data_IF_640869147596
#
_entry.id   IF_640869147596
#
_cell.length_a   1.000
_cell.length_b   1.000
_cell.length_c   1.000
_cell.angle_alpha   90.00
_cell.angle_beta   90.00
_cell.angle_gamma   90.00
#
_symmetry.space_group_name_H-M   'P 1'
#
loop_
_entity.id
_entity.type
_entity.pdbx_description
1 polymer ?
#
# COMPACT_ATOMS: atom_id res chain seq x y z
N UNK A 1 6.25 10.82 -18.12
CA UNK A 1 6.04 9.79 -17.75
C UNK A 1 6.61 9.36 -16.19
N UNK A 2 6.05 8.70 -15.46
CA UNK A 2 6.77 8.83 -14.06
C UNK A 2 8.05 8.61 -13.94
N UNK A 3 9.10 8.06 -14.35
CA UNK A 3 10.39 8.81 -14.25
C UNK A 3 10.44 9.87 -14.44
N UNK A 4 9.89 10.91 -15.24
CA UNK A 4 10.00 12.25 -15.05
C UNK A 4 9.06 13.22 -14.37
N UNK A 5 8.30 12.41 -13.32
CA UNK A 5 8.11 13.20 -12.03
C UNK A 5 8.43 12.88 -11.16
N UNK A 6 8.98 11.76 -11.07
CA UNK A 6 10.34 11.39 -10.20
C UNK A 6 11.47 12.71 -10.54
N UNK A 7 11.85 12.60 -11.31
CA UNK A 7 12.94 13.63 -11.91
C UNK A 7 12.69 15.01 -11.01
N UNK A 8 11.53 15.47 -10.69
CA UNK A 8 11.08 16.67 -10.32
C UNK A 8 11.16 16.79 -9.14
N UNK A 9 11.45 15.89 -8.01
CA UNK A 9 12.12 15.99 -6.55
C UNK A 9 13.11 15.59 -6.58
N UNK A 10 13.86 14.29 -7.02
CA UNK A 10 15.10 13.76 -7.06
C UNK A 10 15.66 13.29 -7.94
N UNK A 11 17.13 13.34 -7.69
CA UNK A 11 17.54 12.42 -8.81
C UNK A 11 17.02 10.93 -8.86
N UNK A 12 16.52 10.13 -10.54
CA UNK A 12 15.85 8.61 -9.67
C UNK A 12 17.60 7.97 -9.41
N UNK A 13 18.38 7.97 -9.99
CA UNK A 13 20.06 7.30 -9.70
C UNK A 13 19.92 7.15 -8.32
N UNK A 14 19.64 8.07 -7.40
CA UNK A 14 20.01 8.28 -6.56
C UNK A 14 19.28 7.66 -5.36
N UNK A 15 18.18 6.66 -6.21
CA UNK A 15 17.17 6.03 -4.92
C UNK A 15 17.93 5.17 -4.28
N UNK A 16 17.44 4.74 -3.05
CA UNK A 16 18.34 3.81 -2.09
C UNK A 16 17.71 2.54 -1.78
N UNK A 17 15.71 3.33 -1.39
CA UNK A 17 15.00 1.91 -1.04
C UNK A 17 13.80 2.28 -1.76
N UNK A 18 13.18 0.93 -2.45
CA UNK A 18 11.77 0.50 -3.18
C UNK A 18 11.18 0.01 -2.64
N UNK A 19 9.95 0.08 -1.87
CA UNK A 19 9.25 -1.00 -1.20
C UNK A 19 7.66 -0.88 -2.22
N UNK A 20 6.72 -1.87 -1.76
CA UNK A 20 5.40 -2.38 -2.43
C UNK A 20 4.55 -2.71 -1.52
N UNK A 21 3.46 -3.12 -1.18
CA UNK A 21 2.74 -4.09 -0.56
C UNK A 21 2.99 -5.41 -0.34
N UNK A 22 2.53 -5.71 -1.86
CA UNK A 22 2.66 -7.42 -2.11
C UNK A 22 3.17 -7.61 -3.60
N UNK A 23 2.97 -8.66 -4.42
CA UNK A 23 3.29 -8.92 -5.63
C UNK A 23 2.35 -8.62 -6.51
N UNK A 24 2.08 -7.32 -6.68
CA UNK A 24 1.20 -7.70 -7.96
C UNK A 24 1.82 -6.51 -9.12
N UNK A 25 1.48 -6.86 -10.07
CA UNK A 25 2.42 -6.36 -11.48
C UNK A 25 1.92 -4.53 -11.64
N UNK A 26 0.69 -4.16 -10.72
CA UNK A 26 1.03 -2.87 -11.17
C UNK A 26 1.79 -1.84 -10.43
N UNK A 27 1.70 -2.87 -8.77
CA UNK A 27 2.40 -2.43 -7.68
C UNK A 27 4.25 -3.25 -8.36
N UNK A 28 3.92 -3.93 -8.46
CA UNK A 28 5.71 -4.39 -8.32
C UNK A 28 6.04 -4.41 -9.77
N UNK A 29 5.77 -4.44 -10.66
CA UNK A 29 6.59 -4.34 -12.08
C UNK A 29 6.87 -3.78 -12.51
N UNK A 30 7.30 -2.25 -12.16
CA UNK A 30 8.28 -1.45 -12.70
C UNK A 30 9.75 -1.77 -11.59
N UNK A 31 9.51 -2.50 -11.51
CA UNK A 31 10.90 -3.25 -9.89
C UNK A 31 12.31 -3.07 -11.03
N UNK A 32 12.20 -4.04 -11.86
CA UNK A 32 13.63 -4.09 -12.36
C UNK A 32 13.90 -2.47 -13.45
N UNK A 33 12.95 -2.18 -13.66
CA UNK A 33 13.46 -0.42 -14.21
C UNK A 33 14.00 0.33 -13.59
N UNK A 34 13.42 0.39 -12.33
CA UNK A 34 13.78 1.49 -11.11
C UNK A 34 14.79 1.02 -10.47
N UNK A 35 15.09 -0.42 -10.76
CA UNK A 35 16.71 -0.76 -10.01
C UNK A 35 17.91 -0.65 -11.13
N UNK A 36 17.22 -0.41 -12.23
CA UNK A 36 18.52 -0.27 -13.71
C UNK A 36 18.91 0.95 -13.05
N UNK A 37 17.71 2.15 -13.34
CA UNK A 37 17.83 3.75 -12.97
C UNK A 37 18.79 3.67 -11.92
N UNK A 38 18.41 3.15 -10.42
CA UNK A 38 19.62 3.30 -9.20
C UNK A 38 20.26 1.92 -9.10
N UNK A 39 21.28 1.91 -9.17
CA UNK A 39 22.19 1.02 -9.64
C UNK A 39 22.63 0.43 -7.97
N UNK A 40 22.20 1.39 -6.77
CA UNK A 40 22.46 1.12 -5.81
C UNK A 40 21.03 1.18 -4.81
N UNK A 41 20.33 0.99 -5.13
CA UNK A 41 18.18 0.52 -5.09
C UNK A 41 18.67 -0.93 -4.11
N UNK A 42 18.08 -0.96 -2.84
CA UNK A 42 17.41 -2.19 -2.52
C UNK A 42 16.02 -1.96 -2.50
N UNK A 43 15.34 -3.30 -3.03
CA UNK A 43 14.02 -3.19 -3.16
C UNK A 43 13.57 -3.99 -1.69
N UNK A 44 12.71 -3.01 -0.65
CA UNK A 44 12.48 -3.81 0.77
C UNK A 44 11.03 -4.37 0.79
N UNK A 45 10.82 -5.41 0.92
CA UNK A 45 9.39 -6.01 1.08
C UNK A 45 9.20 -7.34 1.84
N UNK A 46 8.04 -8.27 2.28
CA UNK A 46 8.40 -9.15 3.13
C UNK A 46 9.03 -10.57 2.79
N UNK A 47 9.15 -10.98 3.60
CA UNK A 47 9.97 -12.43 3.67
C UNK A 47 9.56 -13.53 2.33
N UNK A 48 7.82 -12.94 2.26
CA UNK A 48 7.28 -14.27 1.64
C UNK A 48 7.26 -13.69 0.01
N UNK A 49 7.03 -12.36 0.19
CA UNK A 49 7.30 -11.85 -1.36
C UNK A 49 8.59 -11.64 -2.18
N UNK A 50 9.53 -11.71 -1.15
CA UNK A 50 11.07 -11.77 -1.38
C UNK A 50 11.57 -13.15 -2.16
N UNK A 51 10.87 -14.52 -1.11
CA UNK A 51 11.55 -15.79 -1.22
C UNK A 51 10.81 -16.39 -2.63
N UNK A 52 9.62 -16.01 -2.83
CA UNK A 52 8.01 -16.33 -3.61
C UNK A 52 7.92 -15.82 -4.84
N UNK A 53 8.39 -14.54 -5.45
CA UNK A 53 8.42 -14.16 -6.49
C UNK A 53 9.51 -13.07 -6.33
N UNK A 54 9.68 -12.19 -5.62
CA UNK A 54 10.05 -10.93 -5.75
C UNK A 54 11.44 -11.18 -6.68
N UNK A 55 12.38 -11.99 -5.81
CA UNK A 55 13.18 -11.68 -6.11
C UNK A 55 13.54 -12.84 -8.17
N UNK A 56 12.67 -13.68 -8.03
CA UNK A 56 13.09 -14.80 -9.04
C UNK A 56 12.15 -14.28 -10.19
N UNK A 57 11.10 -13.09 -10.48
CA UNK A 57 10.28 -12.56 -11.88
C UNK A 57 10.76 -11.44 -11.74
N UNK A 58 10.64 -9.97 -10.64
CA UNK A 58 10.62 -8.55 -10.46
C UNK A 58 12.22 -8.07 -10.20
N UNK A 59 12.65 -8.67 -9.89
CA UNK A 59 13.48 -8.04 -9.36
C UNK A 59 15.00 -8.02 -10.09
N UNK A 60 15.82 -7.04 -10.56
CA UNK A 60 17.48 -7.05 -10.57
C UNK A 60 18.03 -7.30 -10.18
N UNK A 61 18.01 -7.32 -8.57
CA UNK A 61 18.89 -7.47 -7.33
C UNK A 61 18.24 -8.44 -6.32
N UNK A 62 18.73 -8.72 -5.68
CA UNK A 62 18.34 -9.39 -4.31
C UNK A 62 17.54 -8.36 -3.50
N UNK A 63 15.98 -8.53 -3.25
CA UNK A 63 15.30 -8.03 -2.43
C UNK A 63 15.92 -8.02 -0.42
N UNK A 64 15.17 -6.65 0.27
CA UNK A 64 15.65 -7.01 1.49
C UNK A 64 14.50 -7.49 2.17
N UNK A 65 14.08 -9.03 2.77
CA UNK A 65 13.06 -9.12 3.05
C UNK A 65 12.93 -8.15 4.91
N UNK A 66 11.58 -7.99 4.91
CA UNK A 66 11.72 -6.81 6.45
C UNK A 66 10.94 -7.73 7.16
N UNK A 67 11.11 -7.92 8.19
CA UNK A 67 10.47 -8.24 10.10
C UNK A 67 9.42 -7.59 9.83
N UNK A 68 8.20 -8.17 10.77
CA UNK A 68 6.89 -7.24 11.68
C UNK A 68 7.63 -6.73 12.27
N UNK A 69 7.14 -5.61 12.44
CA UNK A 69 7.38 -4.03 13.09
C UNK A 69 9.14 -3.19 13.05
N UNK A 70 9.48 -4.04 12.10
CA UNK A 70 11.08 -4.26 11.98
C UNK A 70 11.23 -2.36 10.89
N UNK A 71 11.79 -1.29 11.44
CA UNK A 71 12.07 -0.25 11.47
C UNK A 71 12.96 0.41 10.12
N UNK A 72 12.63 0.77 8.64
CA UNK A 72 13.57 1.00 8.03
C UNK A 72 14.06 2.53 7.84
N UNK A 73 15.25 3.10 8.21
CA UNK A 73 15.15 4.20 8.61
C UNK A 73 16.37 4.89 7.07
N UNK A 74 15.67 5.98 6.93
CA UNK A 74 15.80 6.64 5.32
C UNK A 74 16.42 8.37 6.04
N UNK A 75 17.22 8.18 6.91
CA UNK A 75 18.03 9.38 7.76
C UNK A 75 16.82 10.21 8.71
N UNK A 76 16.06 11.21 7.85
CA UNK A 76 14.85 12.30 8.50
C UNK A 76 13.67 11.50 9.03
N UNK A 77 13.46 10.38 8.14
CA UNK A 77 12.16 9.62 8.86
C UNK A 77 12.31 8.35 8.85
N UNK A 78 11.42 7.47 9.42
CA UNK A 78 11.74 6.01 10.00
C UNK A 78 10.36 5.55 9.45
N UNK A 79 10.42 4.38 8.92
CA UNK A 79 9.48 3.79 8.29
C UNK A 79 8.83 2.21 8.68
N UNK A 80 8.26 2.30 9.74
CA UNK A 80 7.56 0.99 10.61
C UNK A 80 7.10 -0.02 9.23
N UNK A 81 7.65 -1.71 9.41
CA UNK A 81 6.99 -2.65 8.35
C UNK A 81 5.97 -3.40 9.13
N UNK A 82 4.71 -3.50 8.49
CA UNK A 82 4.14 -3.76 9.06
C UNK A 82 3.42 -5.24 8.25
N UNK A 83 3.09 -5.93 9.08
CA UNK A 83 2.97 -7.58 8.21
C UNK A 83 1.13 -7.43 8.04
N UNK A 84 1.04 -7.63 6.75
CA UNK A 84 -0.85 -7.62 6.99
C UNK A 84 -1.44 -8.63 5.91
N UNK A 85 -0.85 -10.12 5.96
CA UNK A 85 -1.11 -10.72 5.09
C UNK A 85 -2.74 -10.54 5.05
N UNK A 86 -3.20 -10.89 3.51
CA UNK A 86 -3.98 -11.16 2.75
C UNK A 86 -5.17 -9.59 3.17
N UNK A 87 -4.43 -8.47 3.69
CA UNK A 87 -4.65 -7.00 4.14
C UNK A 87 -3.96 -6.41 3.42
N UNK A 88 -4.32 -5.19 2.33
CA UNK A 88 -5.29 -5.36 1.41
C UNK A 88 -6.20 -6.76 0.80
N UNK A 89 -4.88 -7.61 0.20
CA UNK A 89 -5.09 -8.66 -0.34
C UNK A 89 -3.93 -9.21 -0.44
N UNK A 90 -3.57 -11.24 -0.67
CA UNK A 90 -2.36 -11.27 -1.59
C UNK A 90 -1.61 -11.88 0.02
N UNK A 91 -1.54 -13.32 0.27
CA UNK A 91 -0.25 -13.52 1.62
C UNK A 91 0.93 -13.03 1.81
N UNK A 92 1.58 -12.35 0.85
CA UNK A 92 2.69 -11.80 1.11
C UNK A 92 2.93 -10.22 1.06
N UNK A 93 1.52 -9.16 1.53
CA UNK A 93 1.29 -7.84 1.71
C UNK A 93 1.71 -7.87 3.00
N UNK A 94 1.77 -6.55 2.77
CA UNK A 94 2.21 -5.78 3.78
C UNK A 94 2.28 -4.17 3.77
N UNK A 95 2.50 -3.14 4.88
CA UNK A 95 2.06 -1.88 4.63
C UNK A 95 3.13 -1.03 5.26
N UNK A 96 3.77 -0.06 4.59
CA UNK A 96 4.38 1.12 5.62
C UNK A 96 3.99 2.27 6.66
N UNK A 97 4.42 1.98 7.58
CA UNK A 97 4.02 3.86 8.27
C UNK A 97 5.15 4.32 8.48
N UNK A 98 4.80 5.67 8.09
CA UNK A 98 6.17 6.47 8.90
C UNK A 98 5.94 7.34 9.55
N UNK A 99 6.45 7.19 10.81
CA UNK A 99 6.50 7.28 11.82
C UNK A 99 6.31 9.24 12.48
N UNK A 100 7.03 9.92 11.86
CA UNK A 100 7.12 11.38 11.62
C UNK A 100 6.12 12.35 11.59
N UNK A 101 5.65 11.89 10.24
CA UNK A 101 4.37 12.88 9.75
C UNK A 101 2.97 11.81 9.98
N UNK A 102 3.22 10.18 10.71
CA UNK A 102 2.26 9.76 10.78
C UNK A 102 1.58 9.40 9.25
N UNK A 103 1.97 9.13 8.13
CA UNK A 103 1.49 8.53 7.10
C UNK A 103 1.65 7.15 7.30
N UNK A 104 0.39 6.59 6.77
CA UNK A 104 0.35 4.92 6.41
C UNK A 104 -0.24 5.21 5.00
N UNK A 105 1.25 4.05 4.49
CA UNK A 105 0.98 3.61 2.91
C UNK A 105 0.25 2.55 2.90
N UNK A 106 -1.05 2.93 2.34
CA UNK A 106 -2.33 2.22 2.26
C UNK A 106 -2.17 0.99 1.65
N UNK A 107 -1.77 0.63 0.25
CA UNK A 107 -1.87 -0.07 -1.26
C UNK A 107 -3.41 0.04 -1.45
N UNK A 108 -3.93 -1.28 -1.92
CA UNK A 108 -5.03 -0.92 -2.65
C UNK A 108 -6.33 -0.41 -1.46
N UNK A 109 -6.03 -0.51 -0.40
CA UNK A 109 -6.73 0.04 1.29
C UNK A 109 -7.42 1.26 0.41
N UNK A 110 -8.59 1.71 0.38
CA UNK A 110 -9.04 3.09 -0.13
C UNK A 110 -9.00 3.29 -1.18
N UNK A 111 -9.01 2.40 -2.15
CA UNK A 111 -8.95 2.26 -4.09
C UNK A 111 -9.81 3.25 -4.44
N UNK A 112 -10.15 4.12 -5.57
CA UNK A 112 -10.52 4.97 -5.86
C UNK A 112 -11.07 4.81 -7.29
N UNK A 113 -11.86 4.95 -7.82
CA UNK A 113 -12.04 4.66 -9.37
C UNK A 113 -11.85 5.71 -10.10
N UNK A 114 -10.96 5.83 -11.18
CA UNK A 114 -10.97 7.40 -12.15
C UNK A 114 -10.03 8.18 -11.85
N UNK A 115 -10.05 9.35 -12.35
CA UNK A 115 -8.57 10.24 -12.01
C UNK A 115 -9.09 11.41 -11.20
N UNK A 116 -8.56 11.50 -10.15
CA UNK A 116 -9.21 11.84 -8.60
C UNK A 116 -8.13 13.00 -8.31
N UNK A 117 -8.44 13.53 -7.70
CA UNK A 117 -7.75 14.87 -7.18
C UNK A 117 -6.09 14.61 -6.50
N UNK A 118 -5.20 15.04 -6.32
CA UNK A 118 -4.12 14.38 -5.88
C UNK A 118 -4.53 13.81 -4.47
N UNK A 119 -4.49 14.62 -3.60
CA UNK A 119 -5.16 15.11 -2.26
C UNK A 119 -6.83 15.65 -1.74
N UNK A 120 -7.69 14.91 -0.55
CA UNK A 120 -8.36 15.32 -0.44
C UNK A 120 -8.21 15.07 1.54
N UNK A 121 -9.30 15.74 2.05
CA UNK A 121 -9.77 15.75 3.04
C UNK A 121 -11.70 14.95 2.95
N UNK A 122 -11.89 15.02 2.01
CA UNK A 122 -13.21 14.61 1.45
C UNK A 122 -13.51 12.98 2.11
N UNK A 123 -14.94 12.30 2.04
CA UNK A 123 -15.20 11.03 1.53
C UNK A 123 -14.06 10.60 1.01
N UNK A 124 -13.17 9.36 1.68
CA UNK A 124 -12.45 8.13 0.53
C UNK A 124 -13.27 6.84 0.98
N UNK A 125 -13.86 6.96 2.02
CA UNK A 125 -14.51 5.53 2.53
C UNK A 125 -15.67 5.21 1.66
N UNK A 126 -16.35 6.01 1.00
CA UNK A 126 -17.82 6.71 0.51
C UNK A 126 -17.17 5.81 -1.08
N UNK A 127 -16.38 6.72 -1.90
CA UNK A 127 -15.73 6.59 -3.00
C UNK A 127 -15.27 4.80 -2.78
N UNK A 128 -14.58 4.19 -1.83
CA UNK A 128 -14.24 2.89 -2.12
C UNK A 128 -15.28 2.19 -1.77
N UNK A 129 -16.07 2.29 -1.09
CA UNK A 129 -17.60 1.61 -1.05
C UNK A 129 -17.86 1.57 -2.61
N UNK A 130 -18.33 2.24 -3.14
CA UNK A 130 -18.40 2.61 -4.60
C UNK A 130 -17.84 1.83 -5.57
N UNK A 131 -16.30 1.44 -5.32
CA UNK A 131 -15.24 1.01 -6.45
C UNK A 131 -15.56 -0.84 -5.84
N UNK A 132 -16.05 -0.79 -4.68
CA UNK A 132 -15.62 -2.38 -4.67
C UNK A 132 -17.45 -2.91 -4.96
N UNK A 133 -18.09 -2.18 -5.06
CA UNK A 133 -19.48 -2.49 -5.40
C UNK A 133 -19.19 -2.93 -6.98
N UNK A 134 -18.99 -1.73 -7.70
CA UNK A 134 -18.64 -1.63 -9.08
C UNK A 134 -17.37 -2.96 -9.84
N UNK A 135 -16.72 -3.65 -8.60
CA UNK A 135 -15.68 -4.40 -9.15
C UNK A 135 -16.41 -5.53 -8.77
N UNK A 136 -17.32 -5.80 -7.79
CA UNK A 136 -17.97 -6.60 -7.40
C UNK A 136 -18.78 -7.37 -8.57
N UNK A 137 -19.78 -6.39 -9.18
CA UNK A 137 -20.77 -6.25 -10.19
C UNK A 137 -19.95 -6.50 -11.58
N UNK A 138 -18.47 -6.71 -11.62
CA UNK A 138 -17.84 -6.70 -12.82
C UNK A 138 -16.99 -8.25 -12.82
N UNK A 139 -16.33 -7.88 -13.56
CA UNK A 139 -14.71 -9.21 -14.09
C UNK A 139 -14.13 -8.84 -12.84
N UNK A 140 -14.02 -8.31 -12.25
CA UNK A 140 -13.06 -7.95 -10.87
C UNK A 140 -13.75 -8.22 -9.26
N UNK A 141 -14.84 -9.41 -9.41
CA UNK A 141 -15.10 -9.44 -8.37
C UNK A 141 -14.48 -10.45 -7.77
N UNK A 142 -14.57 -10.18 -6.09
CA UNK A 142 -13.68 -11.14 -5.00
C UNK A 142 -12.22 -10.39 -5.43
N UNK A 143 -12.08 -9.22 -5.81
CA UNK A 143 -10.48 -8.39 -5.76
C UNK A 143 -10.33 -8.44 -4.25
N UNK A 144 -11.55 -7.97 -3.11
CA UNK A 144 -10.86 -8.16 -1.94
C UNK A 144 -11.86 -8.84 -1.15
N UNK A 145 -11.29 -9.25 -0.03
CA UNK A 145 -11.96 -10.23 1.11
C UNK A 145 -12.59 -9.98 2.16
N UNK A 146 -13.52 -9.66 2.83
CA UNK A 146 -13.40 -9.24 4.20
C UNK A 146 -13.55 -10.68 5.12
N UNK A 147 -12.73 -10.45 6.25
CA UNK A 147 -13.15 -11.71 7.46
C UNK A 147 -12.78 -10.70 8.66
N UNK A 148 -13.18 -12.16 9.65
CA UNK A 148 -12.89 -11.24 11.28
C UNK A 148 -10.94 -11.12 11.40
N UNK A 149 -9.97 -11.80 10.49
CA UNK A 149 -8.88 -10.95 10.34
C UNK A 149 -8.80 -9.74 9.96
N UNK A 150 -9.37 -9.49 8.96
CA UNK A 150 -9.52 -7.96 8.17
C UNK A 150 -9.77 -7.14 9.00
N UNK A 151 -11.14 -7.40 9.74
CA UNK A 151 -11.64 -6.84 11.38
C UNK A 151 -10.54 -6.14 11.93
N UNK A 152 -9.84 -7.16 12.37
CA UNK A 152 -8.41 -7.12 13.37
C UNK A 152 -7.42 -6.43 13.18
N UNK A 153 -6.88 -6.23 12.04
CA UNK A 153 -5.62 -5.83 11.02
C UNK A 153 -6.20 -4.56 10.82
N UNK A 154 -7.21 -3.84 10.19
CA UNK A 154 -7.65 -2.78 10.27
C UNK A 154 -7.69 -1.78 11.36
N UNK A 155 -7.96 -2.85 12.44
CA UNK A 155 -7.79 -1.79 14.08
C UNK A 155 -6.50 -1.64 14.54
N UNK A 156 -5.80 -2.52 14.31
CA UNK A 156 -4.42 -2.28 14.65
C UNK A 156 -4.20 -1.29 13.86
N UNK A 157 -3.90 -0.94 12.76
CA UNK A 157 -3.84 0.15 11.78
C UNK A 157 -4.21 1.54 12.23
N UNK A 158 -5.27 1.25 12.95
CA UNK A 158 -6.29 2.39 13.22
C UNK A 158 -5.31 2.65 14.45
N UNK A 159 -5.31 1.82 14.96
CA UNK A 159 -4.57 2.46 16.79
C UNK A 159 -2.78 3.27 16.60
N UNK A 160 -2.59 3.34 15.15
CA UNK A 160 -1.39 3.89 14.90
C UNK A 160 -1.92 4.97 14.63
N UNK A 161 -2.87 5.35 14.49
CA UNK A 161 -3.68 6.95 14.14
C UNK A 161 -3.20 7.82 13.33
N UNK A 162 -2.81 7.10 12.02
CA UNK A 162 -2.23 8.01 10.88
C UNK A 162 -3.15 9.26 10.57
N UNK A 163 -2.14 10.59 10.37
CA UNK A 163 -2.53 12.23 9.97
C UNK A 163 -2.89 12.02 8.56
N UNK A 164 -2.41 10.90 8.01
CA UNK A 164 -2.04 11.05 6.25
C UNK A 164 -2.14 9.56 5.97
N UNK A 165 -3.59 9.39 4.69
CA UNK A 165 -3.73 7.82 4.04
C UNK A 165 -3.03 7.95 2.93
N UNK A 166 -2.03 7.52 2.55
CA UNK A 166 -1.44 7.18 1.50
C UNK A 166 -1.74 6.16 0.32
N UNK A 167 -2.62 6.45 -0.28
CA UNK A 167 -3.54 5.59 -1.10
C UNK A 167 -2.69 5.32 -2.43
N UNK A 168 -3.11 3.70 -3.05
CA UNK A 168 -2.19 3.72 -3.88
C UNK A 168 -3.26 3.88 -5.63
N UNK A 169 -4.19 3.74 -5.22
CA UNK A 169 -5.39 3.81 -6.40
C UNK A 169 -6.24 5.51 -5.92
N UNK A 170 -5.88 6.18 -6.34
CA UNK A 170 -6.50 7.56 -6.29
C UNK A 170 -5.86 8.80 -5.06
N UNK A 171 -6.66 9.57 -4.83
CA UNK A 171 -6.47 10.65 -3.91
C UNK A 171 -5.91 9.84 -2.38
N UNK A 172 -4.87 10.86 -1.87
CA UNK A 172 -4.59 10.59 -0.59
C UNK A 172 -5.21 11.51 0.09
N UNK A 173 -6.00 10.61 1.64
CA UNK A 173 -6.57 11.49 2.56
C UNK A 173 -5.71 11.93 3.47
N UNK A 174 -6.30 13.27 3.87
CA UNK A 174 -5.32 13.87 4.88
C UNK A 174 -6.74 14.18 5.96
N UNK A 175 -6.20 14.05 7.43
CA UNK A 175 -7.65 13.99 8.68
C UNK A 175 -7.45 13.07 9.63
N UNK A 176 -8.55 12.65 10.10
CA UNK A 176 -8.44 11.58 10.81
C UNK A 176 -8.19 10.33 10.62
N UNK A 177 -7.31 9.64 9.58
CA UNK A 177 -6.58 8.24 9.56
C UNK A 177 -7.40 7.21 10.36
N UNK A 178 -7.76 7.36 11.75
CA UNK A 178 -7.99 6.49 12.72
C UNK A 178 -9.26 6.39 12.31
N UNK A 179 -10.52 7.31 12.39
CA UNK A 179 -11.41 7.29 11.91
C UNK A 179 -11.65 6.32 11.05
N UNK A 180 -11.46 6.80 9.85
CA UNK A 180 -11.59 6.24 8.28
C UNK A 180 -10.67 5.02 8.11
N UNK A 181 -10.29 4.18 8.61
CA UNK A 181 -9.81 2.95 8.95
C UNK A 181 -10.74 2.50 9.38
N UNK A 182 -11.62 2.70 10.70
CA UNK A 182 -12.50 2.35 11.36
C UNK A 182 -13.85 2.26 10.31
N UNK A 183 -14.10 3.13 9.86
CA UNK A 183 -15.48 3.42 8.77
C UNK A 183 -15.42 2.24 7.69
N UNK A 184 -14.13 2.38 7.47
CA UNK A 184 -13.53 1.59 6.43
C UNK A 184 -13.69 0.14 6.91
N UNK A 185 -13.55 -0.66 7.63
CA UNK A 185 -13.90 -2.24 8.19
C UNK A 185 -15.18 -1.95 8.30
N UNK A 186 -16.05 -0.72 8.23
CA UNK A 186 -17.83 -1.03 7.87
C UNK A 186 -18.10 -1.50 7.18
N UNK A 187 -17.64 0.01 6.56
CA UNK A 187 -17.73 -0.52 4.48
C UNK A 187 -17.51 -1.83 3.90
N UNK A 188 -16.32 -2.35 4.27
CA UNK A 188 -15.96 -3.30 3.69
C UNK A 188 -16.71 -4.66 4.07
N UNK A 189 -17.48 -4.76 5.36
CA UNK A 189 -17.95 -5.66 6.26
C UNK A 189 -19.69 -5.77 5.34
N UNK A 190 -20.03 -4.58 5.24
CA UNK A 190 -21.66 -4.40 4.39
C UNK A 190 -21.69 -4.46 3.10
N UNK A 191 -20.23 -4.50 2.73
CA UNK A 191 -20.34 -4.66 0.72
C UNK A 191 -19.58 -6.11 0.71
N UNK A 192 -18.95 -6.57 1.50
CA UNK A 192 -18.50 -7.89 1.13
C UNK A 192 -19.02 -9.36 2.10
N UNK A 193 -19.14 -8.65 3.44
CA UNK A 193 -20.12 -9.66 4.00
C UNK A 193 -21.42 -10.50 3.94
N UNK A 194 -21.43 -11.63 2.91
CA UNK A 194 -22.61 -12.23 2.42
C UNK A 194 -22.92 -12.08 0.55
N UNK A 195 -21.69 -11.47 0.22
CA UNK A 195 -21.50 -11.43 -1.49
C UNK A 195 -21.04 -12.95 -1.47
#
# INVERSE_FOLDING_TARGET
>A
MVKDAVATVLDPSSIRWISFSHFEADECGALREWQTIAPDSVAACSLVSKEVSVDDVVALRPSRAMADGECLETGRFSFQFLRTPNVPHCWDASLLFEQTGRTLFCSDLFHQNGDVEPSTSSDVVGRFRQMLLDYEAGPFGGYLQYSDTTGKVLAQLADLAPETLAVMHGSSFVGDGRQALMDLSVAMRETLDGA
#
